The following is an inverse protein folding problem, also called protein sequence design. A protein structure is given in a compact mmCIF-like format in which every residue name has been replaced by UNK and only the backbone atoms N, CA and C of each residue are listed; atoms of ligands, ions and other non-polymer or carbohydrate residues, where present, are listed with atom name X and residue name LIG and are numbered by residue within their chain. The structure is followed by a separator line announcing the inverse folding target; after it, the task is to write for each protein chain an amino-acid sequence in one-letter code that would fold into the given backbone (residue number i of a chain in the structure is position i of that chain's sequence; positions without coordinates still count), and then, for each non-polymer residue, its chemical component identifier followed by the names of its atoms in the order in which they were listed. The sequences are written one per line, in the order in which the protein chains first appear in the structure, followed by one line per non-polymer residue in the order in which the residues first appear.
data_IF_827432013151
#
_entry.id   IF_827432013151
#
_cell.length_a   1.000
_cell.length_b   1.000
_cell.length_c   1.000
_cell.angle_alpha   90.00
_cell.angle_beta   90.00
_cell.angle_gamma   90.00
#
_symmetry.space_group_name_H-M   'P 1'
#
loop_
_entity.id
_entity.type
_entity.pdbx_description
1 polymer ?
#
# COMPACT_ATOMS: atom_id res chain seq x y z
N UNK A 1 11.68 24.28 -36.33
CA UNK A 1 12.81 23.99 -35.95
C UNK A 1 12.65 22.56 -35.83
N UNK A 2 13.95 21.99 -36.52
CA UNK A 2 14.29 20.12 -36.27
C UNK A 2 15.08 20.25 -35.07
N UNK A 3 14.03 19.55 -34.01
CA UNK A 3 15.24 19.15 -32.92
C UNK A 3 15.72 17.89 -33.42
N UNK A 4 17.02 17.58 -32.60
CA UNK A 4 17.61 16.26 -33.04
C UNK A 4 17.09 15.40 -32.09
N UNK A 5 17.30 14.00 -32.54
CA UNK A 5 16.43 12.97 -31.64
C UNK A 5 17.34 13.23 -30.12
N UNK A 6 18.75 13.38 -29.78
CA UNK A 6 19.49 13.43 -28.62
C UNK A 6 19.27 14.31 -27.84
N UNK A 7 18.56 15.38 -28.03
CA UNK A 7 18.27 16.67 -27.15
C UNK A 7 17.12 16.32 -26.74
N UNK A 8 15.82 15.18 -27.77
CA UNK A 8 14.38 15.08 -27.04
C UNK A 8 15.01 13.94 -26.20
N UNK A 9 15.77 13.03 -26.52
CA UNK A 9 15.78 12.02 -25.57
C UNK A 9 16.88 12.45 -23.61
N UNK A 10 17.70 13.65 -23.70
CA UNK A 10 18.20 14.29 -22.77
C UNK A 10 16.98 14.90 -21.95
N UNK A 11 16.17 15.48 -22.88
CA UNK A 11 15.03 15.98 -22.07
C UNK A 11 13.70 15.14 -21.33
N UNK A 12 13.77 14.21 -21.95
CA UNK A 12 12.77 12.86 -21.23
C UNK A 12 13.86 11.97 -19.79
N UNK A 13 14.81 12.48 -19.94
CA UNK A 13 16.07 11.82 -18.77
C UNK A 13 15.80 12.97 -17.95
N UNK A 14 15.63 14.09 -17.54
CA UNK A 14 15.85 15.48 -17.22
C UNK A 14 16.87 15.88 -16.96
N UNK A 15 17.70 15.54 -18.23
CA UNK A 15 18.94 16.31 -17.53
C UNK A 15 18.90 17.89 -18.86
N UNK A 16 18.52 17.75 -19.54
CA UNK A 16 17.84 19.34 -20.07
C UNK A 16 16.37 19.94 -20.25
N UNK A 17 16.67 20.96 -19.76
CA UNK A 17 15.15 22.06 -19.79
C UNK A 17 14.81 22.23 -21.09
N UNK A 18 13.74 21.75 -21.65
CA UNK A 18 12.87 22.34 -23.35
C UNK A 18 12.73 23.96 -22.89
N UNK A 19 12.90 24.84 -24.02
CA UNK A 19 11.67 26.36 -23.82
C UNK A 19 10.45 25.80 -23.67
N UNK A 20 9.34 26.81 -23.16
CA UNK A 20 7.83 26.62 -22.84
C UNK A 20 6.60 26.63 -24.23
N UNK A 21 7.68 27.56 -25.46
CA UNK A 21 6.88 27.40 -26.75
C UNK A 21 6.83 26.39 -27.56
N UNK A 22 7.57 25.22 -27.04
CA UNK A 22 8.08 23.82 -27.76
C UNK A 22 7.01 22.68 -27.33
N UNK A 23 6.58 22.81 -25.79
CA UNK A 23 5.54 22.04 -25.09
C UNK A 23 4.15 22.51 -25.64
N UNK A 24 3.68 23.57 -26.07
CA UNK A 24 2.33 23.89 -26.73
C UNK A 24 1.77 23.08 -27.63
N UNK A 25 2.89 22.75 -28.81
CA UNK A 25 2.14 21.94 -30.30
C UNK A 25 2.52 20.88 -30.18
N UNK A 26 3.25 20.45 -28.80
CA UNK A 26 2.81 18.47 -28.56
C UNK A 26 1.18 18.73 -27.14
N UNK A 27 0.67 19.56 -27.04
CA UNK A 27 -0.28 19.23 -25.76
C UNK A 27 -1.54 19.33 -27.11
N UNK A 28 -1.81 19.65 -28.29
CA UNK A 28 -2.94 19.33 -29.41
C UNK A 28 -2.92 18.04 -29.56
N UNK A 29 -1.85 17.07 -29.25
CA UNK A 29 -2.03 15.40 -29.38
C UNK A 29 -2.16 14.71 -28.23
N UNK A 30 -2.77 15.11 -27.16
CA UNK A 30 -2.47 14.46 -26.10
C UNK A 30 -3.97 13.47 -26.21
N UNK A 31 -4.04 12.44 -26.40
CA UNK A 31 -4.92 11.49 -26.39
C UNK A 31 -5.63 11.11 -24.99
N UNK A 32 -6.96 11.24 -24.38
CA UNK A 32 -7.57 10.99 -23.56
C UNK A 32 -6.74 10.26 -22.29
N UNK A 33 -6.31 9.84 -23.07
CA UNK A 33 -5.17 8.69 -21.94
C UNK A 33 -3.71 8.97 -21.70
N UNK A 34 -3.46 9.67 -22.32
CA UNK A 34 -2.67 10.98 -21.45
C UNK A 34 -2.78 11.62 -20.32
N UNK A 35 -4.45 12.24 -20.61
CA UNK A 35 -4.61 13.24 -19.75
C UNK A 35 -4.92 12.27 -18.12
N UNK A 36 -5.76 11.15 -18.52
CA UNK A 36 -5.90 9.69 -17.61
C UNK A 36 -4.32 9.83 -16.56
N UNK A 37 -3.58 9.84 -17.46
CA UNK A 37 -2.14 9.53 -16.75
C UNK A 37 -1.65 10.62 -16.13
N UNK A 38 -2.15 11.94 -16.06
CA UNK A 38 -1.32 13.21 -15.49
C UNK A 38 -1.57 13.26 -13.81
N UNK A 39 -2.36 12.47 -13.22
CA UNK A 39 -3.05 12.44 -12.09
C UNK A 39 -3.07 10.91 -11.35
N UNK A 40 -2.24 9.95 -12.35
CA UNK A 40 -1.61 8.54 -12.32
C UNK A 40 -0.27 8.63 -11.90
N UNK A 41 0.32 8.34 -10.49
CA UNK A 41 1.31 8.29 -10.04
C UNK A 41 1.66 6.88 -9.97
N UNK A 42 3.15 6.54 -10.55
CA UNK A 42 3.76 5.30 -10.68
C UNK A 42 4.89 5.61 -9.39
N UNK A 43 4.68 4.85 -8.58
CA UNK A 43 5.92 4.67 -7.85
C UNK A 43 6.43 3.24 -7.23
N UNK A 44 7.39 3.08 -5.85
CA UNK A 44 8.02 2.20 -5.53
C UNK A 44 8.92 2.05 -4.90
N UNK A 45 9.74 0.88 -4.68
CA UNK A 45 10.99 0.70 -3.91
C UNK A 45 11.49 -0.96 -4.28
N UNK A 46 12.87 -1.13 -4.00
CA UNK A 46 13.50 -2.24 -3.98
C UNK A 46 14.68 -2.33 -2.59
N UNK A 47 14.27 -3.39 -1.61
CA UNK A 47 13.94 -3.42 -0.44
C UNK A 47 15.22 -5.09 -0.40
N UNK A 48 16.58 -4.27 0.05
CA UNK A 48 17.50 -5.46 0.13
C UNK A 48 18.48 -5.27 1.37
N UNK A 49 18.71 -6.32 2.43
CA UNK A 49 19.40 -6.47 3.15
C UNK A 49 20.88 -7.50 2.83
N UNK A 50 21.67 -7.10 4.32
CA UNK A 50 22.57 -7.96 4.52
C UNK A 50 22.71 -8.45 5.74
N UNK A 51 22.87 -9.34 5.96
CA UNK A 51 23.18 -9.88 8.16
C UNK A 51 24.17 -11.17 7.60
N UNK A 52 25.01 -10.51 8.83
CA UNK A 52 26.21 -11.68 9.38
C UNK A 52 25.89 -12.01 10.48
N UNK A 53 25.79 -13.09 10.85
CA UNK A 53 25.32 -13.99 12.38
C UNK A 53 26.48 -14.43 13.01
N UNK A 54 27.63 -13.21 13.25
CA UNK A 54 29.40 -14.09 13.58
C UNK A 54 29.06 -15.27 14.66
N UNK A 55 29.83 -16.39 14.21
CA UNK A 55 29.80 -17.74 15.34
C UNK A 55 29.33 -18.79 14.04
N UNK A 56 28.79 -19.81 14.62
CA UNK A 56 28.88 -21.06 13.75
C UNK A 56 27.60 -21.45 13.61
N UNK A 57 26.55 -20.47 13.77
CA UNK A 57 25.03 -21.16 13.78
C UNK A 57 23.90 -19.72 13.23
N UNK A 58 23.33 -20.20 12.02
CA UNK A 58 21.92 -19.27 11.92
C UNK A 58 20.99 -20.17 11.90
N UNK A 59 20.76 -21.07 13.32
CA UNK A 59 19.79 -22.02 13.56
C UNK A 59 18.94 -21.38 14.67
N UNK A 60 17.73 -21.27 14.43
CA UNK A 60 16.64 -21.07 15.39
C UNK A 60 16.56 -19.11 15.86
N UNK A 61 16.36 -18.26 14.25
CA UNK A 61 16.11 -17.21 14.42
C UNK A 61 14.60 -17.01 15.26
N UNK A 62 15.20 -16.08 16.11
CA UNK A 62 13.60 -15.70 16.66
C UNK A 62 12.42 -15.55 15.70
N UNK A 63 11.28 -15.84 16.81
CA UNK A 63 10.06 -16.09 15.83
C UNK A 63 9.45 -14.39 15.15
N UNK A 64 9.85 -13.73 14.99
CA UNK A 64 9.34 -12.66 14.68
C UNK A 64 9.75 -12.57 13.25
N UNK A 65 8.73 -11.45 12.63
CA UNK A 65 8.17 -11.61 10.75
C UNK A 65 9.57 -11.07 9.87
N UNK A 66 10.14 -12.08 9.48
CA UNK A 66 10.89 -11.55 8.42
C UNK A 66 12.58 -11.66 8.71
N UNK A 67 12.94 -12.30 10.05
CA UNK A 67 13.85 -13.13 10.57
C UNK A 67 14.98 -14.17 9.63
N UNK A 68 13.72 -15.36 9.36
CA UNK A 68 14.22 -16.46 8.80
C UNK A 68 14.69 -16.28 7.46
N UNK A 69 15.81 -17.41 7.30
CA UNK A 69 16.21 -17.54 5.98
C UNK A 69 17.22 -16.07 5.40
N UNK A 70 17.52 -15.09 6.36
CA UNK A 70 18.23 -13.56 6.21
C UNK A 70 19.88 -13.63 6.22
N UNK A 71 20.22 -14.77 7.08
CA UNK A 71 21.52 -14.93 7.76
C UNK A 71 22.60 -15.30 6.58
N UNK A 72 23.78 -14.86 7.27
CA UNK A 72 24.72 -14.82 6.50
C UNK A 72 25.35 -14.54 5.10
N UNK A 73 24.37 -13.75 4.50
CA UNK A 73 24.34 -13.12 3.23
C UNK A 73 23.62 -11.69 2.77
N UNK A 74 23.68 -11.51 1.44
CA UNK A 74 22.75 -10.18 0.74
C UNK A 74 21.65 -11.50 0.40
N UNK A 75 20.92 -10.30 0.55
CA UNK A 75 19.06 -10.68 0.25
C UNK A 75 18.41 -9.93 -0.64
N UNK A 76 18.00 -10.24 -1.70
CA UNK A 76 16.66 -9.37 -1.87
C UNK A 76 15.70 -9.96 -1.43
N UNK A 77 15.21 -8.50 -0.64
CA UNK A 77 13.56 -9.10 -0.17
C UNK A 77 12.40 -9.01 -0.36
N UNK A 78 12.21 -8.00 -1.38
CA UNK A 78 11.18 -7.49 -2.27
C UNK A 78 11.23 -6.31 -2.63
N UNK A 79 10.76 -6.21 -4.11
CA UNK A 79 10.53 -5.27 -4.86
C UNK A 79 8.93 -4.85 -4.83
N UNK A 80 8.59 -3.60 -4.68
CA UNK A 80 7.45 -3.17 -4.78
C UNK A 80 7.01 -2.06 -6.07
N UNK A 81 6.36 -2.29 -6.70
CA UNK A 81 6.01 -1.67 -7.47
C UNK A 81 4.32 -1.00 -7.08
N UNK A 82 3.68 0.68 -7.20
CA UNK A 82 2.35 0.44 -6.54
C UNK A 82 2.42 1.72 -7.58
N UNK A 83 0.64 1.73 -7.86
CA UNK A 83 0.08 2.33 -8.86
C UNK A 83 -0.98 2.91 -8.07
N UNK A 84 -1.41 4.27 -8.70
CA UNK A 84 -2.19 5.36 -7.69
C UNK A 84 -2.89 6.57 -8.06
N UNK A 85 -3.82 6.71 -8.19
CA UNK A 85 -4.48 7.80 -8.69
C UNK A 85 -5.28 8.53 -7.29
N UNK A 86 -4.72 9.42 -6.08
CA UNK A 86 -5.74 10.08 -5.23
C UNK A 86 -6.92 10.46 -5.66
N UNK A 87 -7.86 10.30 -4.35
CA UNK A 87 -8.78 11.12 -4.58
C UNK A 87 -8.38 12.83 -4.90
N UNK A 88 -9.14 13.50 -5.89
CA UNK A 88 -8.75 15.38 -5.78
C UNK A 88 -9.76 15.71 -4.78
N UNK A 89 -9.93 17.07 -5.41
CA UNK A 89 -10.63 17.77 -4.07
C UNK A 89 -12.24 18.38 -4.26
N UNK A 90 -12.47 17.58 -5.53
CA UNK A 90 -13.90 17.72 -5.93
C UNK A 90 -14.86 16.45 -5.01
N UNK A 91 -16.30 17.02 -4.77
CA UNK A 91 -17.53 17.21 -4.26
C UNK A 91 -17.49 15.16 -4.64
N UNK A 92 -17.57 14.74 -5.47
CA UNK A 92 -17.48 13.58 -6.32
C UNK A 92 -15.96 13.17 -6.67
N UNK A 93 -14.99 12.36 -6.18
CA UNK A 93 -14.16 11.88 -6.70
C UNK A 93 -13.64 10.44 -6.36
N UNK A 94 -13.36 10.15 -7.45
CA UNK A 94 -12.62 8.75 -7.75
C UNK A 94 -11.14 8.19 -7.93
N UNK A 95 -10.43 7.34 -7.39
CA UNK A 95 -9.39 7.07 -7.43
C UNK A 95 -8.95 5.92 -7.27
N UNK A 96 -7.69 5.16 -7.10
CA UNK A 96 -7.38 3.33 -6.95
C UNK A 96 -6.15 3.74 -6.18
N UNK A 97 -5.82 2.66 -5.67
CA UNK A 97 -4.81 2.04 -5.30
C UNK A 97 -4.11 0.51 -5.69
N UNK A 98 -3.22 0.52 -6.35
CA UNK A 98 -2.65 -0.93 -6.71
C UNK A 98 -1.14 -1.00 -6.61
N UNK A 99 -0.96 -1.97 -5.25
CA UNK A 99 0.58 -1.95 -4.82
C UNK A 99 0.48 -3.48 -5.07
N UNK A 100 1.74 -4.26 -6.02
CA UNK A 100 2.41 -4.96 -5.98
C UNK A 100 3.36 -5.26 -6.02
N UNK A 101 4.05 -6.63 -5.38
CA UNK A 101 5.38 -6.96 -4.25
C UNK A 101 5.76 -8.14 -5.17
N UNK A 102 7.05 -8.27 -5.49
CA UNK A 102 7.94 -9.08 -6.29
C UNK A 102 9.29 -9.50 -5.45
N UNK A 103 9.43 -10.99 -4.95
CA UNK A 103 10.19 -11.43 -4.04
C UNK A 103 10.11 -12.22 -2.84
N UNK A 104 10.92 -13.01 -2.68
CA UNK A 104 10.64 -13.70 -1.81
C UNK A 104 9.92 -13.06 -0.15
N UNK A 105 10.30 -12.02 0.50
CA UNK A 105 9.21 -11.36 1.14
C UNK A 105 7.79 -11.16 1.25
N UNK A 106 7.63 -11.45 -0.30
CA UNK A 106 6.07 -11.47 -0.68
C UNK A 106 5.19 -12.76 -0.32
N UNK A 107 5.62 -13.46 -0.08
CA UNK A 107 5.89 -14.94 0.71
C UNK A 107 4.55 -15.06 1.90
N UNK A 108 5.43 -13.71 2.82
CA UNK A 108 5.08 -13.29 4.13
C UNK A 108 3.17 -12.89 3.99
N UNK A 109 2.81 -12.16 2.81
CA UNK A 109 1.81 -11.81 2.76
C UNK A 109 0.89 -13.34 2.12
N UNK A 110 -0.22 -13.31 2.97
CA UNK A 110 -1.23 -14.77 1.86
C UNK A 110 -2.16 -14.27 0.66
N UNK A 111 -1.50 -13.58 -0.11
CA UNK A 111 -1.90 -12.69 -1.07
C UNK A 111 -1.22 -12.97 -2.42
N UNK A 112 -0.49 -14.21 -2.36
CA UNK A 112 -0.01 -14.83 -3.57
C UNK A 112 -0.60 -14.73 -4.81
N UNK A 113 -0.06 -14.18 -5.75
CA UNK A 113 -0.75 -14.83 -7.50
C UNK A 113 -0.57 -15.82 -7.76
N UNK A 114 0.76 -16.65 -7.58
CA UNK A 114 1.41 -17.62 -8.21
C UNK A 114 1.47 -18.70 -6.64
N UNK A 115 0.95 -19.37 -7.16
CA UNK A 115 0.93 -20.61 -6.02
C UNK A 115 2.43 -22.14 -6.13
N UNK A 116 3.12 -21.50 -7.34
CA UNK A 116 4.37 -22.21 -7.84
C UNK A 116 5.89 -22.07 -7.28
N UNK A 117 5.91 -23.06 -6.47
CA UNK A 117 7.52 -23.50 -5.34
C UNK A 117 8.72 -23.07 -6.39
N UNK A 118 8.35 -22.73 -7.14
CA UNK A 118 10.00 -22.37 -8.37
C UNK A 118 9.60 -20.74 -8.87
N UNK A 119 8.73 -20.19 -8.68
CA UNK A 119 8.63 -18.86 -9.02
C UNK A 119 9.01 -17.65 -8.04
N UNK A 120 9.60 -16.76 -8.82
CA UNK A 120 9.64 -15.52 -7.85
C UNK A 120 8.18 -15.13 -7.21
N UNK A 121 8.31 -15.44 -5.79
CA UNK A 121 6.94 -15.06 -5.68
C UNK A 121 6.24 -13.58 -5.59
N UNK A 122 5.12 -13.45 -6.32
CA UNK A 122 4.51 -12.26 -6.41
C UNK A 122 3.08 -12.25 -5.17
N UNK A 123 3.13 -10.81 -4.76
CA UNK A 123 2.04 -10.44 -3.78
C UNK A 123 1.12 -9.32 -4.31
N UNK A 124 -0.34 -9.22 -3.85
CA UNK A 124 -1.00 -8.08 -4.28
C UNK A 124 -1.18 -7.63 -2.49
N UNK A 125 -0.32 -6.58 -1.98
CA UNK A 125 -0.58 -6.03 -0.69
C UNK A 125 -1.45 -4.75 -0.94
N UNK A 126 -2.19 -4.48 -1.81
CA UNK A 126 -3.08 -3.59 -1.54
C UNK A 126 -3.88 -3.16 -3.17
N UNK A 127 -5.21 -3.74 -3.19
CA UNK A 127 -5.39 -2.95 -4.62
C UNK A 127 -7.11 -3.11 -4.99
N UNK A 128 -7.67 -1.67 -4.21
CA UNK A 128 -8.99 -1.02 -4.06
C UNK A 128 -9.00 0.03 -5.03
N UNK A 129 -10.28 0.52 -5.19
CA UNK A 129 -11.06 1.52 -5.90
C UNK A 129 -11.43 2.49 -4.79
N UNK A 130 -11.05 3.53 -4.78
CA UNK A 130 -11.61 4.69 -4.05
C UNK A 130 -12.37 5.78 -4.28
N UNK A 131 -13.52 6.25 -3.32
CA UNK A 131 -14.63 6.93 -3.98
C UNK A 131 -15.06 8.10 -3.07
N UNK A 132 -15.10 8.69 -3.66
CA UNK A 132 -15.63 10.16 -2.37
C UNK A 132 -17.02 10.66 -2.48
N UNK A 133 -18.18 10.57 -1.52
CA UNK A 133 -19.36 10.85 -1.74
C UNK A 133 -19.68 12.70 -0.91
N UNK A 134 -20.19 13.41 -1.40
CA UNK A 134 -19.99 15.09 -0.99
C UNK A 134 -21.18 14.93 0.28
N UNK A 135 -20.77 13.93 1.33
CA UNK A 135 -21.51 13.74 2.28
C UNK A 135 -21.21 14.65 4.13
N UNK A 136 -21.51 16.10 4.06
CA UNK A 136 -20.82 16.83 5.09
C UNK A 136 -19.04 16.73 5.16
N UNK A 137 -18.61 16.52 5.81
CA UNK A 137 -16.81 16.68 5.27
C UNK A 137 -16.41 16.00 4.21
N UNK A 138 -17.06 15.17 3.40
CA UNK A 138 -16.72 13.62 2.82
C UNK A 138 -17.00 12.71 3.38
N UNK A 139 -17.29 11.65 2.49
CA UNK A 139 -17.30 10.44 3.15
C UNK A 139 -16.41 10.02 1.80
N UNK A 140 -15.08 8.67 2.56
CA UNK A 140 -14.64 8.22 1.77
C UNK A 140 -15.04 6.61 1.52
N UNK A 141 -14.82 5.74 0.49
CA UNK A 141 -14.74 4.90 0.44
C UNK A 141 -13.97 3.77 -0.22
N UNK A 142 -13.47 3.00 0.70
CA UNK A 142 -12.71 1.73 -0.01
C UNK A 142 -13.09 0.65 -0.35
N UNK A 143 -13.58 -0.04 -1.72
CA UNK A 143 -13.78 -1.05 -1.77
C UNK A 143 -12.20 -1.96 -2.75
N UNK A 144 -11.92 -3.33 -2.11
CA UNK A 144 -11.38 -4.05 -2.77
C UNK A 144 -9.84 -4.57 -1.54
N UNK A 145 -9.49 -5.21 -1.53
CA UNK A 145 -8.32 -5.28 -0.82
C UNK A 145 -7.44 -4.03 -0.69
N UNK A 146 -7.39 -4.05 1.19
CA UNK A 146 -6.82 -2.72 1.55
C UNK A 146 -5.70 -3.78 2.63
N UNK A 147 -4.91 -2.72 3.29
CA UNK A 147 -3.94 -3.04 5.10
C UNK A 147 -4.78 -2.27 5.78
N UNK A 148 -4.76 -3.63 6.99
CA UNK A 148 -5.23 -3.49 8.18
C UNK A 148 -5.42 -2.51 8.52
N UNK A 149 -6.49 -1.71 9.07
CA UNK A 149 -6.86 -0.46 9.82
C UNK A 149 -6.44 -0.13 10.94
N UNK A 150 -6.02 -1.55 11.71
CA UNK A 150 -5.20 -1.68 12.86
C UNK A 150 -3.62 -2.46 12.67
N UNK A 151 -3.14 -2.03 13.54
CA UNK A 151 -1.53 -2.05 13.34
C UNK A 151 -0.83 -1.31 13.44
N UNK A 152 0.58 -0.89 14.50
CA UNK A 152 2.05 -0.21 14.23
C UNK A 152 2.48 0.08 13.32
N UNK A 153 2.95 -1.47 12.43
CA UNK A 153 4.37 -1.71 12.27
C UNK A 153 3.03 -1.96 10.21
N UNK A 154 4.52 -1.62 9.58
CA UNK A 154 3.76 -2.06 8.04
C UNK A 154 4.98 -2.87 7.87
N UNK A 155 4.19 -3.84 6.29
CA UNK A 155 4.65 -4.94 5.44
C UNK A 155 6.09 -3.89 4.99
N UNK A 156 5.77 -2.55 4.71
CA UNK A 156 6.96 -1.66 4.18
C UNK A 156 7.75 -1.50 5.28
N UNK A 157 9.31 -1.90 5.18
CA UNK A 157 10.34 -2.23 6.14
C UNK A 157 10.76 -0.42 6.76
N UNK A 158 11.04 0.62 5.83
CA UNK A 158 11.18 1.77 5.55
C UNK A 158 10.11 2.99 6.55
N UNK A 159 8.99 2.35 6.94
CA UNK A 159 7.86 2.86 7.78
C UNK A 159 7.96 2.25 8.91
N UNK A 160 8.70 1.53 9.41
CA UNK A 160 8.71 0.54 10.43
C UNK A 160 10.11 1.27 11.06
N UNK A 161 10.49 1.23 12.62
CA UNK A 161 11.58 1.87 13.28
C UNK A 161 12.71 0.75 13.15
N UNK A 162 12.41 -0.26 13.08
CA UNK A 162 12.82 -2.03 12.82
C UNK A 162 12.56 -2.28 11.90
N UNK A 163 13.74 -3.41 11.04
CA UNK A 163 13.91 -3.82 10.14
C UNK A 163 12.57 -5.16 10.20
N UNK A 164 12.67 -5.63 11.21
CA UNK A 164 11.72 -6.75 11.72
C UNK A 164 11.14 -6.78 12.33
N UNK A 165 9.60 -7.57 11.94
CA UNK A 165 8.12 -6.78 12.59
C UNK A 165 7.85 -7.99 13.88
N UNK A 166 7.22 -7.17 15.00
CA UNK A 166 7.27 -7.48 16.40
C UNK A 166 6.20 -8.63 16.27
N UNK A 167 5.90 -9.43 17.65
CA UNK A 167 4.77 -10.46 17.44
C UNK A 167 3.23 -10.43 16.82
N UNK A 168 3.67 -9.16 17.58
CA UNK A 168 1.89 -8.23 17.12
C UNK A 168 1.51 -8.32 15.31
N UNK A 169 2.79 -7.92 14.82
CA UNK A 169 2.64 -7.99 13.58
C UNK A 169 1.86 -9.36 12.66
N UNK A 170 3.28 -10.56 13.36
CA UNK A 170 3.04 -11.96 13.08
C UNK A 170 1.44 -12.30 13.52
N UNK A 171 0.58 -11.97 13.99
CA UNK A 171 -0.63 -12.01 14.52
C UNK A 171 -1.58 -11.72 14.05
N UNK A 172 -1.58 -10.69 14.01
CA UNK A 172 -2.30 -9.59 13.05
C UNK A 172 -2.43 -9.90 11.57
N UNK A 173 -4.16 -9.61 10.54
CA UNK A 173 -4.03 -9.69 10.04
C UNK A 173 -3.14 -8.57 8.93
N UNK A 174 -2.55 -8.62 7.87
CA UNK A 174 -2.10 -8.20 7.47
C UNK A 174 -2.75 -7.17 6.50
N UNK A 175 -3.65 -7.72 5.60
CA UNK A 175 -4.75 -6.99 5.00
C UNK A 175 -6.18 -7.41 4.44
N UNK A 176 -7.00 -6.89 4.41
CA UNK A 176 -8.49 -7.35 4.46
C UNK A 176 -9.14 -6.85 2.88
N UNK A 177 -10.30 -7.61 2.52
CA UNK A 177 -10.46 -8.06 1.21
C UNK A 177 -12.14 -7.58 1.45
N UNK A 178 -12.68 -6.14 1.28
CA UNK A 178 -14.17 -5.95 1.82
C UNK A 178 -14.22 -4.22 1.42
N UNK A 179 -14.72 -3.64 1.83
CA UNK A 179 -15.68 -2.28 2.19
C UNK A 179 -15.44 -1.71 3.32
N UNK A 180 -14.67 -0.60 3.60
CA UNK A 180 -14.19 0.43 4.00
C UNK A 180 -14.82 1.76 4.16
N UNK A 181 -15.15 2.42 5.15
CA UNK A 181 -15.87 3.73 5.32
C UNK A 181 -15.18 4.66 6.27
N UNK A 182 -14.64 5.58 5.55
CA UNK A 182 -13.50 6.75 6.48
C UNK A 182 -14.23 8.33 6.70
N UNK A 183 -14.61 9.25 7.46
CA UNK A 183 -15.09 9.92 8.07
C UNK A 183 -14.75 10.98 9.25
N UNK A 184 -14.56 12.18 8.46
CA UNK A 184 -13.35 13.21 9.43
C UNK A 184 -14.32 13.90 10.00
N UNK A 185 -14.73 13.69 11.08
CA UNK A 185 -16.34 14.42 11.78
C UNK A 185 -15.51 15.76 12.22
N UNK A 186 -14.18 16.14 12.45
CA UNK A 186 -13.77 17.36 13.01
C UNK A 186 -12.14 17.34 12.55
N UNK A 187 -11.42 18.17 12.43
CA UNK A 187 -9.90 18.41 12.30
C UNK A 187 -9.23 17.51 13.47
N UNK A 188 -9.45 17.11 14.48
CA UNK A 188 -8.95 16.42 15.41
C UNK A 188 -9.55 15.03 15.39
N UNK A 189 -10.64 14.57 14.99
CA UNK A 189 -11.14 13.06 14.78
C UNK A 189 -11.52 12.87 13.83
N UNK A 190 -11.20 11.55 13.33
CA UNK A 190 -11.75 10.55 12.57
C UNK A 190 -11.97 9.05 12.66
N UNK A 191 -13.41 8.90 12.04
CA UNK A 191 -13.44 7.20 12.58
C UNK A 191 -13.46 6.66 11.07
N UNK A 192 -13.39 5.27 11.16
CA UNK A 192 -12.95 4.71 9.93
C UNK A 192 -14.31 3.22 10.86
N UNK A 193 -15.01 2.77 9.47
CA UNK A 193 -15.59 1.45 9.82
C UNK A 193 -16.15 0.76 8.33
N UNK A 194 -15.80 -0.81 8.60
CA UNK A 194 -15.83 -1.64 7.31
C UNK A 194 -16.34 -3.07 7.96
N UNK A 195 -16.25 -3.61 6.66
CA UNK A 195 -17.09 -4.85 6.77
C UNK A 195 -15.84 -5.62 5.30
N UNK A 196 -15.29 -7.19 6.15
CA UNK A 196 -14.12 -7.38 5.38
C UNK A 196 -14.48 -8.90 5.03
N UNK A 197 -14.73 -9.95 3.86
CA UNK A 197 -14.75 -11.29 3.49
C UNK A 197 -14.59 -12.14 4.93
N UNK A 198 -13.39 -12.33 5.29
CA UNK A 198 -12.63 -13.31 5.81
C UNK A 198 -12.18 -12.37 7.18
N UNK A 199 -11.34 -12.79 8.31
CA UNK A 199 -10.44 -12.39 9.20
C UNK A 199 -9.03 -12.73 8.03
N UNK A 200 -8.45 -13.33 7.27
CA UNK A 200 -7.44 -13.70 7.49
C UNK A 200 -6.99 -13.04 5.73
N UNK A 201 -6.06 -12.39 5.47
CA UNK A 201 -5.22 -11.89 4.21
C UNK A 201 -5.68 -12.67 3.22
N UNK A 202 -6.45 -13.29 2.86
CA UNK A 202 -6.79 -14.34 1.66
C UNK A 202 -7.77 -13.86 0.31
N UNK A 203 -7.33 -13.48 -0.98
CA UNK A 203 -8.01 -12.94 -1.75
C UNK A 203 -8.86 -13.57 -2.43
N UNK A 204 -10.35 -13.72 -2.94
CA UNK A 204 -11.33 -14.46 -3.03
C UNK A 204 -11.81 -15.35 -1.87
N UNK A 205 -11.22 -15.21 -0.98
CA UNK A 205 -12.09 -16.09 0.14
C UNK A 205 -13.33 -15.37 1.09
N UNK A 206 -14.27 -16.48 1.13
CA UNK A 206 -15.81 -16.19 1.20
C UNK A 206 -16.44 -16.51 2.77
N UNK A 207 -16.83 -15.51 3.56
CA UNK A 207 -17.15 -15.76 4.96
C UNK A 207 -18.30 -16.77 4.91
N UNK A 208 -18.87 -17.04 3.73
CA UNK A 208 -19.85 -18.20 3.68
C UNK A 208 -19.07 -18.97 2.80
N UNK A 209 -18.84 -20.28 3.08
CA UNK A 209 -18.25 -21.51 2.05
C UNK A 209 -18.77 -22.89 2.49
N UNK A 210 -19.93 -22.96 1.97
CA UNK A 210 -20.36 -24.78 2.31
C UNK A 210 -19.37 -26.03 2.40
N UNK A 211 -18.42 -25.58 2.02
CA UNK A 211 -16.94 -26.64 1.92
C UNK A 211 -16.49 -27.42 3.29
N UNK A 212 -16.79 -25.68 4.73
CA UNK A 212 -15.91 -25.74 5.43
C UNK A 212 -16.83 -25.07 6.61
N UNK A 213 -18.11 -25.29 6.49
CA UNK A 213 -19.28 -25.26 7.47
C UNK A 213 -19.23 -23.41 7.90
N UNK A 214 -18.72 -22.71 7.37
CA UNK A 214 -19.06 -21.11 7.46
C UNK A 214 -20.36 -20.83 7.32
N UNK A 215 -20.78 -19.65 7.77
CA UNK A 215 -21.96 -18.59 7.87
C UNK A 215 -21.93 -17.29 7.45
N UNK A 216 -21.98 -16.49 7.12
CA UNK A 216 -22.14 -15.18 6.72
C UNK A 216 -22.39 -14.28 8.13
N UNK A 217 -21.76 -14.64 8.83
CA UNK A 217 -21.39 -14.56 10.03
C UNK A 217 -20.42 -14.05 10.31
N UNK A 218 -19.38 -15.21 9.73
CA UNK A 218 -18.16 -14.80 9.84
C UNK A 218 -16.98 -13.73 8.92
N UNK A 219 -18.10 -12.95 8.83
CA UNK A 219 -17.47 -11.66 7.80
C UNK A 219 -16.73 -10.78 9.31
N UNK A 220 -15.45 -10.20 8.65
CA UNK A 220 -15.25 -9.73 9.46
C UNK A 220 -15.25 -8.23 9.43
N UNK A 221 -15.50 -7.44 11.04
CA UNK A 221 -16.28 -6.26 11.06
C UNK A 221 -15.43 -5.26 11.90
N UNK A 222 -14.77 -4.31 11.20
CA UNK A 222 -13.56 -3.26 11.61
C UNK A 222 -13.89 -1.62 11.93
N UNK A 223 -13.41 -1.74 13.10
CA UNK A 223 -13.20 -0.13 13.39
C UNK A 223 -12.03 0.56 13.96
N UNK A 224 -12.00 1.57 13.21
CA UNK A 224 -10.58 2.71 14.35
C UNK A 224 -11.09 4.17 14.22
N UNK A 225 -10.74 4.82 15.42
CA UNK A 225 -10.43 6.16 15.45
C UNK A 225 -9.34 6.73 15.70
N UNK A 226 -9.00 7.63 14.76
CA UNK A 226 -7.82 8.61 15.08
C UNK A 226 -8.56 9.63 15.68
N UNK A 227 -7.36 10.21 16.49
CA UNK A 227 -7.33 11.03 17.18
C UNK A 227 -5.83 12.04 16.97
N UNK A 228 -6.63 13.00 16.51
CA UNK A 228 -4.71 14.30 15.97
C UNK A 228 -5.21 15.33 16.88
N UNK A 229 -4.19 15.45 17.77
CA UNK A 229 -3.90 16.36 18.94
C UNK A 229 -3.50 17.74 17.24
N UNK A 230 -4.39 18.80 18.35
CA UNK A 230 -4.32 19.78 17.39
C UNK A 230 -3.35 20.83 17.23
N UNK A 231 -2.75 21.82 16.38
CA UNK A 231 -1.90 22.12 16.35
C UNK A 231 -1.19 23.23 17.33
N UNK A 232 -1.92 23.77 18.62
CA UNK A 232 -1.84 24.64 19.40
C UNK A 232 -1.29 23.98 21.11
N UNK A 233 -0.99 22.70 20.97
CA UNK A 233 -0.85 22.35 22.35
C UNK A 233 0.29 21.80 22.29
N UNK A 234 1.68 22.28 22.00
CA UNK A 234 2.50 22.52 21.70
C UNK A 234 3.98 21.04 21.63
N UNK A 235 4.35 20.31 22.56
CA UNK A 235 5.33 18.96 22.21
C UNK A 235 4.49 18.22 21.19
N UNK A 236 3.01 17.74 21.25
CA UNK A 236 2.36 17.05 21.44
C UNK A 236 1.79 17.38 20.01
N UNK A 237 1.87 18.45 19.28
CA UNK A 237 1.08 18.99 18.32
C UNK A 237 1.45 18.16 16.80
N UNK A 238 0.31 18.17 16.28
CA UNK A 238 0.12 17.01 15.11
C UNK A 238 0.12 15.22 15.49
N UNK A 239 0.73 15.12 16.82
CA UNK A 239 0.50 13.50 17.09
C UNK A 239 -0.99 13.11 16.78
N UNK A 240 -0.70 12.11 16.31
CA UNK A 240 -2.31 10.74 15.84
C UNK A 240 -2.24 9.82 17.12
N UNK A 241 -2.94 9.56 17.71
CA UNK A 241 -3.46 8.42 18.29
C UNK A 241 -4.34 7.65 17.73
N UNK A 242 -4.17 6.14 17.27
CA UNK A 242 -5.41 5.35 16.58
C UNK A 242 -5.45 4.29 17.59
N UNK A 243 -6.77 3.91 17.42
CA UNK A 243 -7.84 3.28 18.73
C UNK A 243 -8.58 2.03 17.86
#
# INVERSE_FOLDING_TARGET
MKVNKWTVGLAAAGLVSLPAGLLADEATKMNQVWTALSSTTISGYVDTSAQWNFGTGNANPARYSYAAGKADGFNLNVAKLAISKPLDEAQWAAGYQVDLLFGPDARSLNTLLDAGDQAIPMAIQQAYAALRAPLGNGLDFKVGVFNSIIGYESFDSYKNPNWTRSYGYTMEPTTHEGVLVSYQFTDWLTAQAGVANTFGPVIGERAHDPDYGRAESYKTYMGSLAFTVPKDTGFLEGSTLYV
#
